data_IF_176089742622
#
_entry.id   IF_176089742622
#
_cell.length_a   1.000
_cell.length_b   1.000
_cell.length_c   1.000
_cell.angle_alpha   90.00
_cell.angle_beta   90.00
_cell.angle_gamma   90.00
#
_symmetry.space_group_name_H-M   'P 1'
#
loop_
_entity.id
_entity.type
_entity.pdbx_description
1 polymer ?
#
# COMPACT_ATOMS: atom_id res chain seq x y z
N UNK A 1 -0.85 -2.39 9.74
CA UNK A 1 0.40 -3.48 9.37
C UNK A 1 -0.50 -4.94 9.25
N UNK A 2 -1.60 -5.46 9.71
CA UNK A 2 -2.07 -6.27 9.30
C UNK A 2 -2.43 -6.53 7.32
N UNK A 3 -3.05 -5.45 7.24
CA UNK A 3 -3.42 -5.13 5.73
C UNK A 3 -2.75 -5.01 4.95
N UNK A 4 -1.53 -4.34 5.17
CA UNK A 4 0.06 -4.85 4.28
C UNK A 4 0.69 -6.16 4.32
N UNK A 5 0.49 -6.72 5.61
CA UNK A 5 0.75 -8.42 5.35
C UNK A 5 -0.09 -8.98 4.71
N UNK A 6 -1.28 -8.73 4.49
CA UNK A 6 -1.90 -9.41 3.87
C UNK A 6 -2.33 -9.25 2.45
N UNK A 7 -2.03 -7.81 2.29
CA UNK A 7 -1.32 -7.99 0.39
C UNK A 7 0.13 -8.35 0.33
N UNK A 8 0.70 -8.37 1.12
CA UNK A 8 2.20 -8.77 0.84
C UNK A 8 1.76 -10.30 0.43
N UNK A 9 1.10 -10.89 1.79
CA UNK A 9 0.97 -12.68 1.33
C UNK A 9 0.17 -12.96 -0.09
N UNK A 10 -0.88 -11.66 -0.32
CA UNK A 10 -1.18 -12.01 -1.29
C UNK A 10 -0.48 -11.85 -2.87
N UNK A 11 0.18 -10.98 -2.87
CA UNK A 11 1.18 -10.75 -4.00
C UNK A 11 1.98 -11.86 -4.21
N UNK A 12 2.79 -12.75 -3.12
CA UNK A 12 3.20 -13.93 -2.97
C UNK A 12 3.05 -14.66 -3.67
N UNK A 13 1.75 -15.71 -2.52
CA UNK A 13 0.79 -16.18 -3.67
C UNK A 13 0.64 -16.14 -4.89
N UNK A 14 0.36 -14.85 -5.41
CA UNK A 14 0.15 -14.54 -6.81
C UNK A 14 1.29 -14.74 -7.87
N UNK A 15 2.31 -15.15 -7.15
CA UNK A 15 3.70 -15.12 -7.88
C UNK A 15 5.09 -14.44 -8.06
N UNK A 16 4.55 -13.12 -7.36
CA UNK A 16 5.77 -11.86 -7.13
C UNK A 16 6.65 -12.39 -5.80
N UNK A 17 8.18 -12.49 -6.50
CA UNK A 17 9.10 -13.00 -5.49
C UNK A 17 9.59 -11.59 -4.22
N UNK A 18 10.08 -12.06 -3.66
CA UNK A 18 10.36 -10.89 -2.77
C UNK A 18 11.58 -9.97 -3.05
N UNK A 19 12.32 -10.48 -3.98
CA UNK A 19 13.01 -9.32 -4.62
C UNK A 19 12.45 -8.28 -5.64
N UNK A 20 11.35 -8.50 -5.31
CA UNK A 20 10.18 -7.46 -6.35
C UNK A 20 9.30 -6.74 -5.36
N UNK A 21 9.59 -7.15 -4.33
CA UNK A 21 8.56 -6.29 -3.45
C UNK A 21 8.90 -5.22 -1.67
N UNK A 22 8.43 -4.40 -1.76
CA UNK A 22 9.26 -3.51 -1.07
C UNK A 22 8.21 -2.83 0.43
N UNK A 23 8.35 -3.91 1.26
CA UNK A 23 7.48 -3.92 2.56
C UNK A 23 8.07 -3.27 3.56
N UNK A 24 6.99 -2.04 3.94
CA UNK A 24 7.90 -0.94 4.95
C UNK A 24 6.52 -1.15 5.68
N UNK A 25 6.56 -1.68 7.47
CA UNK A 25 6.00 -1.54 8.35
C UNK A 25 6.24 -0.81 10.08
N UNK A 26 5.62 0.72 9.51
CA UNK A 26 5.80 1.46 10.65
C UNK A 26 5.71 1.00 12.19
N UNK A 27 5.20 0.48 12.30
CA UNK A 27 4.69 -0.80 13.39
C UNK A 27 4.99 -2.13 13.83
N UNK A 28 5.68 -2.39 14.69
CA UNK A 28 5.97 -4.26 14.81
C UNK A 28 4.86 -4.42 16.03
N UNK A 29 3.50 -4.83 15.46
CA UNK A 29 2.58 -5.30 16.45
C UNK A 29 3.03 -6.68 16.93
N UNK A 30 3.62 -7.37 15.92
CA UNK A 30 4.06 -8.84 16.41
C UNK A 30 4.94 -8.79 17.73
N UNK A 31 5.65 -8.00 17.87
CA UNK A 31 6.48 -7.84 19.26
C UNK A 31 6.01 -7.01 20.02
N UNK A 32 4.78 -6.61 20.14
CA UNK A 32 4.34 -5.81 20.78
C UNK A 32 4.04 -6.21 22.46
N UNK A 33 4.32 -5.98 23.28
CA UNK A 33 4.16 -6.79 24.86
C UNK A 33 2.32 -6.81 25.02
N UNK A 34 1.86 -5.84 24.14
CA UNK A 34 0.14 -5.99 24.80
C UNK A 34 -0.82 -7.00 23.55
N UNK A 35 0.17 -7.34 22.76
CA UNK A 35 -0.02 -8.91 22.19
C UNK A 35 0.02 -10.11 22.44
N UNK A 36 -1.31 -10.51 22.68
CA UNK A 36 -1.74 -12.00 23.34
C UNK A 36 -1.19 -12.84 22.83
N UNK A 37 -0.21 -12.62 21.50
CA UNK A 37 -0.05 -14.16 20.65
C UNK A 37 1.27 -13.01 19.68
N UNK A 38 2.13 -13.59 20.70
CA UNK A 38 3.51 -13.25 20.41
C UNK A 38 4.24 -13.66 18.61
N UNK A 39 4.78 -12.64 18.42
CA UNK A 39 5.54 -13.08 17.41
C UNK A 39 4.10 -13.44 15.91
N UNK A 40 3.04 -12.62 16.38
CA UNK A 40 1.60 -13.67 15.31
C UNK A 40 0.91 -12.16 15.13
N UNK A 41 0.32 -12.07 13.73
CA UNK A 41 -0.62 -11.23 13.60
C UNK A 41 -1.55 -11.74 12.48
N UNK A 42 -2.73 -11.20 12.58
CA UNK A 42 -3.70 -12.27 12.04
C UNK A 42 -4.86 -10.70 11.17
N UNK A 43 -5.62 -11.05 10.60
CA UNK A 43 -6.81 -10.39 9.74
C UNK A 43 -8.01 -10.91 10.02
N UNK A 44 -7.87 -11.95 10.69
CA UNK A 44 -9.36 -12.48 11.14
C UNK A 44 -9.36 -12.75 12.77
N UNK A 45 -10.53 -13.14 13.03
CA UNK A 45 -10.79 -13.17 14.63
C UNK A 45 -10.50 -14.82 15.02
N UNK A 46 -10.84 -15.50 13.97
CA UNK A 46 -10.67 -17.13 13.77
C UNK A 46 -8.89 -17.24 14.22
N UNK A 47 -8.26 -16.07 14.18
CA UNK A 47 -6.63 -16.46 14.08
C UNK A 47 -6.43 -17.59 13.37
N UNK A 48 -7.08 -18.04 12.05
CA UNK A 48 -6.34 -19.39 10.94
C UNK A 48 -5.22 -18.90 10.42
N UNK A 49 -4.94 -17.60 10.43
CA UNK A 49 -3.86 -17.74 9.37
C UNK A 49 -2.81 -16.33 10.09
N UNK A 50 -1.31 -16.72 10.87
CA UNK A 50 -0.57 -15.61 10.78
C UNK A 50 0.06 -15.05 9.38
N UNK A 51 0.12 -13.89 9.76
CA UNK A 51 0.37 -13.18 8.85
C UNK A 51 1.84 -12.77 8.35
N UNK A 52 2.85 -12.66 10.13
CA UNK A 52 3.91 -12.19 10.27
C UNK A 52 4.77 -13.46 10.39
N UNK A 53 4.87 -15.01 10.20
CA UNK A 53 5.82 -16.18 10.47
C UNK A 53 6.71 -16.06 9.42
N UNK A 54 7.00 -17.12 9.35
CA UNK A 54 8.74 -17.32 8.84
C UNK A 54 8.78 -17.13 7.68
N UNK A 55 7.77 -16.36 6.83
CA UNK A 55 8.15 -15.90 5.35
C UNK A 55 7.85 -14.47 4.69
N UNK A 56 8.25 -13.67 5.82
CA UNK A 56 8.32 -12.15 5.60
C UNK A 56 9.21 -11.35 5.58
N UNK A 57 9.77 -10.56 4.08
CA UNK A 57 11.20 -10.24 4.64
C UNK A 57 10.37 -8.73 4.51
N UNK A 58 11.00 -7.65 5.68
CA UNK A 58 10.80 -6.27 6.04
C UNK A 58 11.84 -5.87 5.74
N UNK A 59 10.96 -4.51 4.58
CA UNK A 59 12.74 -4.56 4.32
C UNK A 59 12.78 -2.58 5.02
N UNK A 60 12.01 -2.10 5.72
CA UNK A 60 12.31 -0.98 6.37
C UNK A 60 10.87 -1.24 7.63
N UNK A 61 11.90 -1.22 8.85
CA UNK A 61 10.86 -1.36 9.77
C UNK A 61 11.12 -0.24 10.76
N UNK A 62 9.90 0.34 11.56
CA UNK A 62 10.01 0.85 12.90
C UNK A 62 10.51 2.36 12.32
N UNK A 63 11.12 3.29 12.92
CA UNK A 63 12.17 3.89 12.47
C UNK A 63 12.97 4.49 11.22
N UNK A 64 12.83 3.35 10.48
CA UNK A 64 13.27 3.65 8.84
C UNK A 64 11.99 3.76 7.95
N UNK A 65 10.79 3.86 8.33
CA UNK A 65 9.60 4.22 7.69
C UNK A 65 9.30 5.69 7.54
N UNK A 66 10.20 5.93 6.74
CA UNK A 66 10.30 7.88 6.82
C UNK A 66 9.47 8.14 5.24
N UNK A 67 9.00 9.28 5.39
CA UNK A 67 8.67 10.04 4.13
C UNK A 67 9.87 10.04 3.38
N UNK A 68 11.14 10.31 3.81
CA UNK A 68 12.48 10.32 2.78
C UNK A 68 12.66 9.08 2.23
N UNK A 69 13.00 8.36 3.08
CA UNK A 69 13.03 6.78 2.74
C UNK A 69 11.78 6.43 1.63
N UNK A 70 10.40 6.21 2.08
CA UNK A 70 9.60 6.33 1.08
C UNK A 70 9.96 6.74 -0.70
N UNK A 71 10.10 8.33 -0.44
CA UNK A 71 10.47 9.13 -1.40
C UNK A 71 11.77 8.36 -2.43
N UNK A 72 13.04 7.82 -1.58
CA UNK A 72 13.95 7.61 -2.46
C UNK A 72 14.15 6.46 -2.92
N UNK A 73 12.80 5.14 -2.40
CA UNK A 73 12.81 3.99 -3.27
C UNK A 73 11.45 4.35 -4.35
N UNK A 74 10.95 5.23 -4.36
CA UNK A 74 10.06 5.58 -5.88
C UNK A 74 10.67 5.77 -6.85
N UNK A 75 11.69 7.11 -6.44
CA UNK A 75 12.63 8.12 -7.93
C UNK A 75 13.89 7.19 -7.52
N UNK A 76 14.37 6.21 -6.74
CA UNK A 76 15.23 5.17 -6.93
C UNK A 76 16.76 6.23 -6.55
N UNK A 77 16.34 7.25 -5.54
CA UNK A 77 17.22 8.26 -5.72
C UNK A 77 18.04 7.29 -4.01
N UNK A 78 18.87 6.24 -3.89
CA UNK A 78 19.57 6.15 -2.93
C UNK A 78 21.18 6.10 -2.93
N UNK A 79 21.94 6.22 -1.52
CA UNK A 79 23.29 6.15 -1.23
C UNK A 79 23.83 4.92 -1.92
N UNK A 80 25.04 4.73 -2.33
CA UNK A 80 25.82 3.62 -2.61
C UNK A 80 25.36 2.80 -1.74
N UNK A 81 25.64 2.60 -0.06
CA UNK A 81 25.36 1.95 1.00
C UNK A 81 24.13 1.36 0.97
N UNK A 82 22.97 1.72 0.56
CA UNK A 82 22.01 1.36 0.69
C UNK A 82 21.84 -0.16 0.40
N UNK A 83 21.63 -1.39 0.67
CA UNK A 83 21.63 -2.61 0.09
C UNK A 83 20.38 -2.81 -1.13
N UNK A 84 21.11 -3.28 -1.84
CA UNK A 84 20.31 -3.54 -3.17
C UNK A 84 18.49 -3.98 -2.76
N UNK A 85 18.64 -4.83 -1.84
CA UNK A 85 17.29 -5.42 -1.10
C UNK A 85 16.19 -4.01 -0.92
N UNK A 86 16.93 -3.38 -0.83
CA UNK A 86 15.80 -1.85 -0.29
C UNK A 86 15.83 -1.09 -1.18
N UNK A 87 15.60 -1.24 -2.77
CA UNK A 87 15.26 -0.68 -3.86
C UNK A 87 14.52 -0.68 -4.74
N UNK A 88 13.79 -0.01 -5.34
CA UNK A 88 12.59 -0.17 -6.11
C UNK A 88 13.68 -0.61 -7.69
N UNK A 89 13.94 -1.92 -8.02
CA UNK A 89 14.53 -1.55 -9.32
C UNK A 89 13.98 -2.10 -10.58
N UNK A 90 13.02 -0.79 -10.84
CA UNK A 90 12.42 -1.37 -12.20
C UNK A 90 12.67 0.08 -13.20
N UNK A 91 12.36 -0.49 -14.33
CA UNK A 91 12.59 -0.04 -15.58
C UNK A 91 11.27 0.46 -16.86
N UNK A 92 11.47 0.87 -17.53
CA UNK A 92 10.38 1.28 -18.63
C UNK A 92 9.32 -0.03 -19.19
N UNK A 93 9.80 -1.10 -19.15
CA UNK A 93 8.90 -2.47 -18.92
C UNK A 93 7.95 -2.68 -17.46
N UNK A 94 8.29 -2.09 -16.89
CA UNK A 94 7.52 -3.05 -15.04
C UNK A 94 6.35 -2.50 -15.16
N UNK A 95 5.43 -3.04 -14.54
CA UNK A 95 4.30 -2.80 -13.66
C UNK A 95 4.27 -2.92 -12.19
N UNK A 96 3.92 -1.70 -11.59
CA UNK A 96 4.09 -1.61 -10.26
C UNK A 96 2.78 -1.67 -9.53
N UNK A 97 2.64 -1.93 -8.33
CA UNK A 97 1.54 -1.96 -7.38
C UNK A 97 2.41 -1.46 -6.17
N UNK A 98 1.60 0.30 -5.95
CA UNK A 98 2.11 0.85 -4.84
C UNK A 98 0.56 0.95 -3.94
N UNK A 99 0.70 -0.12 -2.48
CA UNK A 99 0.08 -0.04 -2.00
C UNK A 99 -0.02 1.23 -0.57
N UNK A 100 -0.73 1.41 -0.16
CA UNK A 100 -0.10 2.23 1.09
C UNK A 100 -1.92 2.24 2.25
N UNK A 101 -1.47 2.18 3.49
CA UNK A 101 -2.55 1.85 4.43
C UNK A 101 -1.75 2.70 5.68
N UNK A 102 -2.78 3.47 6.00
CA UNK A 102 -2.86 4.21 7.38
C UNK A 102 -4.23 5.20 8.03
N UNK A 103 -3.74 6.25 8.52
CA UNK A 103 -4.37 7.60 9.06
C UNK A 103 -3.89 8.53 7.93
N UNK A 104 -4.64 8.78 7.89
CA UNK A 104 -4.79 10.44 6.51
C UNK A 104 -6.20 11.00 6.53
N UNK A 105 -5.95 12.48 5.59
CA UNK A 105 -7.06 13.23 6.05
C UNK A 105 -6.89 14.33 4.21
N UNK A 106 -7.25 15.18 4.39
CA UNK A 106 -7.71 16.24 3.16
C UNK A 106 -5.86 16.38 3.02
N UNK A 107 -5.46 15.72 1.17
CA UNK A 107 -4.36 15.44 0.88
C UNK A 107 -3.25 14.85 1.37
N UNK A 108 -3.32 14.50 2.65
CA UNK A 108 -2.16 13.77 2.93
C UNK A 108 -2.04 12.18 3.76
N UNK A 109 -1.47 11.45 4.15
CA UNK A 109 -1.13 10.32 4.59
C UNK A 109 0.12 10.82 5.97
N UNK A 110 -0.41 9.65 7.03
CA UNK A 110 0.81 10.19 8.28
C UNK A 110 1.48 8.99 8.05
N UNK A 111 2.74 9.35 8.52
CA UNK A 111 3.93 8.47 8.68
C UNK A 111 4.43 8.24 10.03
N UNK A 112 4.64 7.46 11.06
CA UNK A 112 4.78 7.07 11.74
C UNK A 112 4.82 8.52 13.03
N UNK A 113 3.28 9.01 12.84
CA UNK A 113 2.88 9.70 13.91
C UNK A 113 3.16 11.11 13.98
N UNK A 114 4.65 11.52 13.14
CA UNK A 114 5.17 12.42 12.89
C UNK A 114 5.55 13.25 11.72
N UNK A 115 5.16 12.63 10.90
CA UNK A 115 5.57 13.45 9.50
C UNK A 115 4.32 12.85 8.58
N UNK A 116 3.65 13.77 7.40
CA UNK A 116 2.86 13.30 6.66
C UNK A 116 3.42 13.51 4.80
N UNK A 117 3.33 12.27 4.49
CA UNK A 117 2.93 12.58 3.03
C UNK A 117 2.26 13.12 2.42
N UNK A 118 2.26 14.57 1.92
CA UNK A 118 1.34 15.81 1.27
C UNK A 118 1.36 14.66 -0.33
N UNK A 119 -0.30 15.19 -0.93
CA UNK A 119 -0.78 14.57 -1.94
C UNK A 119 0.46 14.83 -3.30
N UNK A 120 0.80 16.14 -3.10
CA UNK A 120 1.90 16.66 -4.03
C UNK A 120 3.10 16.36 -4.28
N UNK A 121 3.50 15.91 -3.20
CA UNK A 121 5.09 15.04 -2.81
C UNK A 121 5.00 13.65 -3.45
N UNK A 122 3.58 12.80 -4.03
CA UNK A 122 3.78 11.81 -3.93
C UNK A 122 3.57 12.16 -5.59
N UNK A 123 2.91 13.12 -6.19
CA UNK A 123 2.67 13.46 -7.76
C UNK A 123 3.85 13.96 -8.21
N UNK A 124 4.73 14.51 -7.97
CA UNK A 124 6.12 14.81 -7.85
C UNK A 124 7.02 13.67 -7.91
N UNK A 125 6.99 12.86 -7.18
CA UNK A 125 7.81 11.43 -6.93
C UNK A 125 7.54 10.59 -8.24
N UNK A 126 5.82 10.42 -8.89
CA UNK A 126 5.34 9.65 -10.19
C UNK A 126 5.82 10.71 -10.63
N UNK A 127 5.68 11.56 -10.96
CA UNK A 127 6.29 12.61 -12.54
C UNK A 127 7.96 12.12 -12.47
N UNK A 128 8.33 12.03 -12.08
CA UNK A 128 10.18 11.88 -11.81
C UNK A 128 10.04 10.83 -12.35
N UNK A 129 9.49 9.88 -11.80
CA UNK A 129 9.56 8.34 -11.87
C UNK A 129 9.16 7.88 -13.75
N UNK A 130 7.98 9.20 -14.01
CA UNK A 130 7.88 8.38 -15.05
C UNK A 130 8.86 9.81 -16.55
N UNK A 131 9.54 10.27 -16.06
CA UNK A 131 10.66 10.88 -17.14
C UNK A 131 11.76 10.19 -16.99
N UNK A 132 12.20 9.42 -16.09
CA UNK A 132 13.29 8.38 -15.67
C UNK A 132 12.96 7.42 -16.17
N UNK A 133 11.41 7.27 -16.86
CA UNK A 133 10.88 5.92 -17.51
C UNK A 133 10.84 5.05 -16.55
N UNK A 134 10.64 4.79 -15.21
CA UNK A 134 11.00 3.48 -14.67
C UNK A 134 9.73 2.45 -14.11
N UNK A 135 8.80 2.88 -15.31
CA UNK A 135 7.66 2.28 -15.23
C UNK A 135 6.83 2.43 -16.22
N UNK A 136 5.96 0.93 -17.01
CA UNK A 136 5.29 1.08 -17.89
C UNK A 136 4.10 1.41 -17.69
N UNK A 137 2.97 0.97 -16.17
CA UNK A 137 1.95 1.13 -15.68
C UNK A 137 2.30 1.10 -14.36
N UNK A 138 1.46 1.77 -13.35
CA UNK A 138 1.86 2.19 -12.00
C UNK A 138 0.13 1.77 -11.52
N UNK A 139 -0.07 1.04 -10.80
CA UNK A 139 -1.49 1.06 -9.46
C UNK A 139 -0.82 1.56 -8.59
N UNK A 140 -1.93 2.12 -7.95
CA UNK A 140 -1.72 3.21 -6.59
C UNK A 140 -2.98 2.57 -5.75
N UNK A 141 -2.80 2.37 -4.67
CA UNK A 141 -4.17 1.62 -4.09
C UNK A 141 -4.03 2.47 -2.43
N UNK A 142 -4.73 2.81 -2.24
CA UNK A 142 -5.05 3.67 -1.02
C UNK A 142 -6.23 3.37 0.13
N UNK A 143 -5.37 2.97 1.36
CA UNK A 143 -7.22 2.52 2.13
C UNK A 143 -6.03 3.61 3.67
N UNK A 144 -7.47 4.74 3.46
CA UNK A 144 -7.33 5.56 4.82
C UNK A 144 -8.48 6.60 4.78
N UNK A 145 -8.71 7.19 5.47
CA UNK A 145 -9.62 8.70 5.41
C UNK A 145 -9.21 9.71 4.10
N UNK A 146 -10.14 9.82 3.49
CA UNK A 146 -10.01 10.96 2.19
C UNK A 146 -8.99 10.33 1.25
N UNK A 147 -9.31 9.02 1.38
CA UNK A 147 -8.34 8.67 0.42
C UNK A 147 -7.53 9.18 -1.04
N UNK A 148 -8.90 9.40 -1.93
CA UNK A 148 -9.07 9.89 -3.18
C UNK A 148 -8.38 11.38 -3.18
N UNK A 149 -8.21 12.14 -1.98
CA UNK A 149 -7.35 13.62 -1.75
C UNK A 149 -5.77 13.95 -2.33
N UNK A 150 -5.35 11.74 -1.70
CA UNK A 150 -3.74 11.72 -1.96
C UNK A 150 -3.48 11.89 -3.59
N UNK A 151 -4.10 11.07 -4.40
CA UNK A 151 -3.49 10.63 -4.95
C UNK A 151 -4.51 11.60 -6.33
N UNK A 152 -5.31 12.69 -6.08
CA UNK A 152 -6.15 13.56 -6.98
C UNK A 152 -4.69 14.51 -8.31
N UNK A 153 -4.05 14.48 -7.62
CA UNK A 153 -3.02 15.13 -8.72
C UNK A 153 -2.11 13.81 -8.84
N UNK A 154 -1.97 13.19 -8.74
CA UNK A 154 -1.49 11.91 -9.71
C UNK A 154 -2.02 11.10 -10.72
N UNK A 155 -3.34 10.69 -10.66
CA UNK A 155 -4.11 9.59 -11.66
C UNK A 155 -5.17 10.30 -12.61
N UNK A 156 -5.63 10.17 -13.81
CA UNK A 156 -6.00 10.55 -14.76
C UNK A 156 -7.89 10.62 -14.37
N UNK A 157 -7.88 9.29 -13.26
CA UNK A 157 -9.99 8.94 -13.18
C UNK A 157 -10.08 9.86 -12.47
N UNK A 158 -11.42 10.38 -13.44
CA UNK A 158 -12.58 11.41 -13.06
C UNK A 158 -13.30 10.26 -11.92
N UNK A 159 -12.80 10.79 -11.20
CA UNK A 159 -14.00 10.68 -9.90
C UNK A 159 -15.17 11.17 -10.46
N UNK A 160 -16.63 10.19 -10.49
CA UNK A 160 -17.75 10.26 -10.99
C UNK A 160 -18.51 11.99 -10.98
N UNK A 161 -17.70 12.19 -10.06
CA UNK A 161 -17.89 13.78 -9.21
C UNK A 161 -17.16 14.90 -9.52
N UNK A 162 -16.56 15.11 -10.48
CA UNK A 162 -16.22 16.37 -11.57
C UNK A 162 -14.77 17.19 -10.30
N UNK A 163 -14.08 16.86 -9.97
CA UNK A 163 -12.76 16.92 -9.65
C UNK A 163 -12.02 17.13 -10.30
N UNK A 164 -11.78 18.05 -11.81
CA UNK A 164 -11.37 18.34 -12.12
C UNK A 164 -9.55 19.19 -11.98
N UNK A 165 -8.83 18.61 -11.33
CA UNK A 165 -7.35 19.66 -11.23
C UNK A 165 -6.54 19.08 -12.28
N UNK A 166 -6.46 19.88 -13.25
CA UNK A 166 -5.12 19.60 -14.40
C UNK A 166 -4.05 19.86 -14.51
N UNK A 167 -3.57 19.07 -13.35
CA UNK A 167 -2.22 19.25 -12.65
C UNK A 167 -1.53 17.71 -12.87
N UNK A 168 -0.56 17.22 -13.85
CA UNK A 168 0.16 16.14 -13.91
C UNK A 168 -0.37 14.55 -13.87
N UNK A 169 -0.80 15.01 -15.61
CA UNK A 169 -1.14 13.36 -16.29
C UNK A 169 0.15 13.05 -16.45
N UNK A 170 -0.08 11.65 -16.06
CA UNK A 170 1.07 10.31 -16.34
C UNK A 170 0.47 9.37 -16.81
N UNK A 171 0.38 9.61 -18.36
CA UNK A 171 0.11 8.08 -18.98
C UNK A 171 0.27 6.60 -18.10
N UNK A 172 -0.77 5.57 -17.79
CA UNK A 172 -0.36 4.74 -17.47
C UNK A 172 -0.38 4.62 -15.89
N UNK A 173 -0.79 5.84 -15.36
CA UNK A 173 -0.95 5.59 -13.83
C UNK A 173 -2.77 5.46 -13.69
N UNK A 174 -3.09 4.33 -13.04
CA UNK A 174 -4.42 4.21 -12.19
C UNK A 174 -4.11 4.38 -10.55
N UNK A 175 -5.47 4.78 -10.20
CA UNK A 175 -5.19 5.14 -8.73
C UNK A 175 -6.76 4.78 -8.23
N UNK A 176 -6.84 3.99 -7.12
CA UNK A 176 -8.04 3.68 -6.47
C UNK A 176 -7.83 3.53 -4.72
N UNK A 177 -8.76 4.25 -4.43
CA UNK A 177 -8.84 4.77 -3.08
C UNK A 177 -9.91 4.20 -1.69
N UNK A 178 -9.98 4.02 -0.67
CA UNK A 178 -11.11 3.64 0.01
C UNK A 178 -11.94 4.82 0.57
N UNK A 179 -11.74 6.01 0.05
CA UNK A 179 -13.29 6.81 0.66
C UNK A 179 -12.87 8.05 -0.17
N UNK A 180 -13.76 9.00 -0.08
CA UNK A 180 -13.58 10.39 -1.21
C UNK A 180 -13.46 11.07 0.18
N UNK A 181 -13.09 12.42 -0.77
CA UNK A 181 -12.91 13.57 -0.08
C UNK A 181 -14.27 14.00 0.71
N UNK A 182 -13.98 14.48 2.38
CA UNK A 182 -15.06 14.16 3.19
C UNK A 182 -15.36 12.48 3.58
N UNK A 183 -14.85 11.54 3.40
CA UNK A 183 -15.49 10.80 4.16
C UNK A 183 -14.39 9.94 4.74
N UNK A 184 -14.46 9.10 5.68
CA UNK A 184 -14.11 8.50 6.53
C UNK A 184 -13.76 6.85 5.72
N UNK A 185 -12.68 6.51 6.16
CA UNK A 185 -12.47 5.04 5.99
C UNK A 185 -12.92 4.21 7.24
N UNK A 186 -12.98 2.57 6.88
CA UNK A 186 -13.50 2.15 8.17
C UNK A 186 -12.81 0.57 8.44
N UNK A 187 -12.58 0.46 10.14
CA UNK A 187 -12.35 -1.13 9.64
C UNK A 187 -13.07 -2.17 9.90
N UNK A 188 -12.73 -3.42 10.21
CA UNK A 188 -13.70 -4.39 9.93
C UNK A 188 -12.92 -5.83 11.07
N UNK A 189 -14.04 -6.39 11.27
CA UNK A 189 -13.75 -7.50 11.82
C UNK A 189 -13.15 -7.59 13.63
N UNK A 190 -13.47 -6.78 14.26
CA UNK A 190 -13.02 -6.54 16.06
C UNK A 190 -12.80 -7.80 16.26
N UNK A 191 -11.47 -7.83 16.72
CA UNK A 191 -11.23 -9.07 17.70
C UNK A 191 -11.10 -8.29 18.89
N UNK A 192 -11.67 -9.14 20.11
CA UNK A 192 -11.80 -9.41 21.41
C UNK A 192 -10.55 -9.93 21.84
N UNK A 193 -9.75 -10.26 21.60
CA UNK A 193 -8.92 -11.35 22.27
C UNK A 193 -8.05 -10.21 22.21
N UNK A 194 -7.59 -9.46 21.01
CA UNK A 194 -6.52 -7.93 21.03
C UNK A 194 -6.85 -6.83 21.26
N UNK A 195 -7.91 -6.82 21.13
CA UNK A 195 -8.67 -5.60 21.60
C UNK A 195 -9.09 -4.55 20.62
N UNK A 196 -8.85 -4.83 19.30
CA UNK A 196 -8.35 -3.83 18.02
C UNK A 196 -9.09 -4.40 16.92
N UNK A 197 -9.39 -3.67 15.79
CA UNK A 197 -9.99 -4.17 14.71
C UNK A 197 -8.51 -4.91 13.88
N UNK A 198 -9.13 -6.01 12.93
CA UNK A 198 -7.84 -6.39 12.70
C UNK A 198 -7.59 -6.19 11.03
N UNK A 199 -8.46 -5.66 10.47
CA UNK A 199 -8.70 -5.08 8.89
C UNK A 199 -9.12 -4.09 8.67
N UNK A 200 -8.89 -3.59 7.62
CA UNK A 200 -9.80 -2.42 7.13
C UNK A 200 -10.74 -2.63 5.85
N UNK A 201 -12.27 -2.24 5.82
CA UNK A 201 -13.14 -2.90 4.73
C UNK A 201 -12.58 -2.93 3.40
N UNK A 202 -11.92 -1.82 3.40
CA UNK A 202 -11.28 -1.78 1.90
C UNK A 202 -10.74 -2.82 1.26
N UNK A 203 -9.96 -3.09 2.32
CA UNK A 203 -8.38 -4.06 2.39
C UNK A 203 -9.22 -5.40 2.18
N UNK A 204 -10.21 -5.49 3.07
CA UNK A 204 -11.27 -7.18 3.54
C UNK A 204 -11.30 -7.56 2.51
N UNK A 205 -12.25 -6.70 1.62
CA UNK A 205 -13.09 -6.99 0.28
C UNK A 205 -12.17 -7.25 -0.80
N UNK A 206 -10.98 -6.37 -1.10
CA UNK A 206 -9.77 -6.45 -1.90
C UNK A 206 -9.27 -7.79 -1.77
N UNK A 207 -9.49 -8.17 -0.69
CA UNK A 207 -8.54 -9.93 -0.42
C UNK A 207 -9.35 -10.18 -0.82
N UNK A 208 -10.75 -10.25 -0.42
CA UNK A 208 -11.53 -11.43 -1.19
C UNK A 208 -12.11 -11.76 -2.47
N UNK A 209 -11.70 -10.23 -3.31
CA UNK A 209 -11.37 -10.87 -4.38
C UNK A 209 -10.08 -11.33 -5.37
N UNK A 210 -8.99 -10.92 -4.36
CA UNK A 210 -7.80 -11.82 -5.00
C UNK A 210 -7.66 -13.26 -4.25
N UNK A 211 -8.00 -13.73 -3.23
CA UNK A 211 -8.50 -15.38 -2.72
C UNK A 211 -8.85 -15.83 -3.27
N UNK A 212 -9.66 -15.37 -4.64
CA UNK A 212 -10.39 -16.45 -5.32
C UNK A 212 -9.51 -16.60 -6.48
N UNK A 213 -8.61 -15.32 -6.78
CA UNK A 213 -7.39 -15.35 -8.11
C UNK A 213 -6.73 -16.34 -8.01
N UNK A 214 -5.94 -17.39 -8.60
CA UNK A 214 -4.38 -17.86 -8.64
C UNK A 214 -3.67 -17.65 -9.72
N UNK A 215 -2.52 -17.93 -10.03
CA UNK A 215 -1.77 -17.15 -10.86
C UNK A 215 -1.89 -17.68 -12.66
N UNK A 216 -2.88 -18.53 -12.35
CA UNK A 216 -3.41 -18.85 -14.28
C UNK A 216 -4.94 -18.48 -14.36
N UNK A 217 -5.21 -17.76 -13.49
CA UNK A 217 -6.48 -16.92 -13.88
C UNK A 217 -6.85 -15.89 -15.03
N UNK A 218 -7.11 -16.15 -16.11
CA UNK A 218 -7.79 -14.83 -16.89
C UNK A 218 -8.52 -14.16 -16.57
N UNK A 219 -9.01 -14.21 -15.14
CA UNK A 219 -10.40 -13.49 -14.82
C UNK A 219 -9.92 -11.81 -15.14
N UNK A 220 -11.07 -11.07 -15.72
CA UNK A 220 -10.66 -9.40 -15.54
C UNK A 220 -12.09 -9.22 -14.70
N UNK A 221 -12.14 -7.82 -13.91
CA UNK A 221 -12.64 -6.95 -13.26
C UNK A 221 -14.00 -7.26 -13.75
N UNK A 222 -14.11 -7.20 -15.16
CA UNK A 222 -15.85 -7.37 -15.31
C UNK A 222 -16.59 -8.24 -15.62
N UNK A 223 -15.78 -9.37 -14.88
CA UNK A 223 -16.57 -10.70 -14.21
C UNK A 223 -17.35 -10.72 -13.37
N UNK A 224 -17.11 -9.22 -12.42
CA UNK A 224 -17.13 -9.21 -11.01
C UNK A 224 -18.09 -8.04 -10.62
N UNK A 225 -19.19 -8.27 -11.13
CA UNK A 225 -20.49 -7.38 -10.25
C UNK A 225 -20.21 -6.54 -9.60
#
# INVERSE_FOLDING_TARGET
MANTLSLYRTVKRLGIPDERIILMLADDMACNARNKYPAQVFNNENHRLNLYGDNVEVDYRGYEVTVENFMRVLTGRHETAVPRSKRLLSDEGSHILLYMTGHGGDEFLKFQDSEELQSHDLADAVKQMKEKRRFKELLIMVDTCQAATLFSQVSDILLPFGVTNRSLQSPGVLAIGSSKKGENSYSHHLDSDVGVSVVDRFTFYTLAFFERLNMYDNASLSRYP
#
